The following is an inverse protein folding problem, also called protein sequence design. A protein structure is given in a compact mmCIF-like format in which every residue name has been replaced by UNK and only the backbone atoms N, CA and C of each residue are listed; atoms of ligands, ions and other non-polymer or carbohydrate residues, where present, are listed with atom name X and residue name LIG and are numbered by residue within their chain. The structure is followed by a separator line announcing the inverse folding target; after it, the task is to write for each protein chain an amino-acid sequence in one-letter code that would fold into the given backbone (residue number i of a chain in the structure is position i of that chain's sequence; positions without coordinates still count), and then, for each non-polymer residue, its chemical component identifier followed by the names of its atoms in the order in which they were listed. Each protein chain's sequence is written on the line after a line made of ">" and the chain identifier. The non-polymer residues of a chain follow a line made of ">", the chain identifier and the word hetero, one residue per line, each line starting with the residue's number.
data_IF_746786495786
#
_entry.id   IF_746786495786
#
_cell.length_a   1.000
_cell.length_b   1.000
_cell.length_c   1.000
_cell.angle_alpha   90.00
_cell.angle_beta   90.00
_cell.angle_gamma   90.00
#
_symmetry.space_group_name_H-M   'P 1'
#
loop_
_entity.id
_entity.type
_entity.pdbx_description
1 polymer ?
#
# COMPACT_ATOMS: atom_id res chain seq x y z
N UNK A 1 11.41 2.08 -4.84
CA UNK A 1 10.33 1.31 -5.47
C UNK A 1 9.51 1.61 -5.57
N UNK A 2 8.38 1.11 -6.35
CA UNK A 2 7.09 1.20 -5.95
C UNK A 2 6.58 0.99 -4.57
N UNK A 3 6.71 -0.58 -4.32
CA UNK A 3 5.94 -0.78 -2.74
C UNK A 3 6.77 0.07 -1.64
N UNK A 4 7.82 0.23 -2.06
CA UNK A 4 8.38 0.82 -1.04
C UNK A 4 8.13 1.90 -0.71
N UNK A 5 8.11 2.93 -1.66
CA UNK A 5 7.22 4.21 -1.40
C UNK A 5 5.87 4.20 -0.81
N UNK A 6 5.06 2.63 -1.26
CA UNK A 6 3.82 3.02 -0.90
C UNK A 6 3.72 2.67 0.41
N UNK A 7 4.57 1.62 1.06
CA UNK A 7 4.55 1.29 2.58
C UNK A 7 4.82 2.69 3.44
N UNK A 8 5.71 3.42 3.03
CA UNK A 8 6.55 4.66 3.30
C UNK A 8 5.68 5.89 3.43
N UNK A 9 4.94 6.33 2.70
CA UNK A 9 4.08 7.22 2.38
C UNK A 9 3.01 7.09 3.66
N UNK A 10 2.28 5.69 3.40
CA UNK A 10 1.50 5.20 4.44
C UNK A 10 1.99 5.75 6.13
N UNK A 11 3.14 5.16 6.50
CA UNK A 11 3.42 5.00 7.81
C UNK A 11 3.62 6.01 7.93
N UNK A 12 4.23 7.92 6.96
CA UNK A 12 4.53 8.74 6.66
C UNK A 12 3.69 9.21 7.29
N UNK A 13 2.00 9.28 6.60
CA UNK A 13 1.01 9.95 6.84
C UNK A 13 0.55 9.35 8.05
N UNK A 14 0.29 8.36 8.49
CA UNK A 14 0.04 7.82 9.75
C UNK A 14 -1.29 7.26 9.52
N UNK A 15 -1.40 6.21 8.16
CA UNK A 15 -3.06 5.83 7.72
C UNK A 15 -2.67 4.59 7.78
N UNK A 16 -3.94 3.76 7.81
CA UNK A 16 -3.74 2.13 8.22
C UNK A 16 -3.91 1.72 6.33
N UNK A 17 -3.87 0.53 6.31
CA UNK A 17 -4.22 -0.15 4.17
C UNK A 17 -5.12 0.38 3.76
N UNK A 18 -6.08 -0.14 5.22
CA UNK A 18 -7.48 0.25 4.93
C UNK A 18 -7.71 1.70 3.77
N UNK A 19 -7.20 2.76 4.79
CA UNK A 19 -7.26 3.77 4.63
C UNK A 19 -6.77 4.15 3.30
N UNK A 20 -5.47 3.72 3.67
CA UNK A 20 -5.01 3.76 1.61
C UNK A 20 -5.39 3.28 0.88
N UNK A 21 -6.00 2.17 1.03
CA UNK A 21 -6.43 1.68 -0.21
C UNK A 21 -8.12 2.48 -0.64
N UNK A 22 -8.68 3.22 0.56
CA UNK A 22 -9.77 3.87 0.22
C UNK A 22 -9.28 5.32 -1.00
N UNK A 23 -8.37 5.96 -0.58
CA UNK A 23 -7.39 6.98 -1.25
C UNK A 23 -7.08 6.64 -2.76
N UNK A 24 -6.79 5.36 -3.03
CA UNK A 24 -6.16 4.97 -4.14
C UNK A 24 -7.51 4.51 -4.90
N UNK A 25 -8.22 3.79 -4.21
CA UNK A 25 -9.79 3.80 -5.04
C UNK A 25 -9.28 2.62 -5.56
N UNK A 26 -8.67 1.49 -4.29
CA UNK A 26 -8.77 -0.29 -4.54
C UNK A 26 -9.10 -0.73 -3.45
N UNK A 27 -8.94 -1.34 -3.35
CA UNK A 27 -9.50 -3.20 -2.52
C UNK A 27 -8.20 -3.17 -1.16
N UNK A 28 -8.28 -3.34 0.23
CA UNK A 28 -7.71 -2.87 1.16
C UNK A 28 -6.32 -4.70 0.25
N UNK A 29 -6.76 -5.47 0.17
CA UNK A 29 -6.15 -6.45 -0.66
C UNK A 29 -5.06 -6.27 -1.22
N UNK A 30 -5.25 -5.24 -2.43
CA UNK A 30 -4.44 -4.86 -3.22
C UNK A 30 -3.20 -3.84 -2.86
N UNK A 31 -3.68 -3.22 -1.86
CA UNK A 31 -2.49 -2.67 -1.30
C UNK A 31 -1.66 -3.57 -0.15
N UNK A 32 -2.11 -4.64 0.39
CA UNK A 32 -1.40 -5.44 1.32
C UNK A 32 -0.19 -6.14 0.22
N UNK A 33 -0.95 -6.94 -1.06
CA UNK A 33 -0.19 -7.56 -2.65
C UNK A 33 0.97 -6.44 -2.88
N UNK A 34 0.58 -4.99 -2.61
CA UNK A 34 1.77 -4.03 -3.13
C UNK A 34 2.89 -4.02 -2.02
N UNK A 35 2.53 -4.06 -1.07
CA UNK A 35 3.29 -3.86 0.27
C UNK A 35 4.35 -4.86 0.64
N UNK A 36 3.83 -6.33 0.25
CA UNK A 36 4.16 -7.15 0.06
C UNK A 36 5.76 -7.56 -0.81
N UNK A 37 5.00 -6.83 -1.88
CA UNK A 37 6.47 -7.07 -3.01
C UNK A 37 5.63 -8.12 -4.15
N UNK A 38 4.82 -8.77 -3.93
CA UNK A 38 4.33 -9.89 -5.05
C UNK A 38 4.72 -9.73 -6.26
N UNK A 39 4.55 -8.45 -6.78
CA UNK A 39 4.88 -7.47 -8.34
C UNK A 39 5.96 -9.15 -8.94
N UNK A 40 6.75 -9.28 -7.91
CA UNK A 40 8.19 -9.54 -8.27
C UNK A 40 8.34 -11.24 -8.27
N UNK A 41 7.44 -11.44 -7.98
CA UNK A 41 7.64 -13.19 -8.41
C UNK A 41 6.77 -13.77 -9.34
#
# INVERSE_FOLDING_TARGET
>A
MFQDNLKALRKKKGITQEELAARLNVVRQTVSKWEKGVSRS
#
